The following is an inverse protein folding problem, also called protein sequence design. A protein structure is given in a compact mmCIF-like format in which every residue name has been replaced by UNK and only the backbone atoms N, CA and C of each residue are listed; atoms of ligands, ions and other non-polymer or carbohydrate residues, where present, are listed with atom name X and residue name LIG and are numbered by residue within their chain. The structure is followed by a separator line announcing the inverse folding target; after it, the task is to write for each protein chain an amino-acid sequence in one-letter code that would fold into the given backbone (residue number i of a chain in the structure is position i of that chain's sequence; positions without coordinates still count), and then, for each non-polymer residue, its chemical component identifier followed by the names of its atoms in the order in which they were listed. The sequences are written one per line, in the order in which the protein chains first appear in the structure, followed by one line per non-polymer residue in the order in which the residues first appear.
data_IF_455293078755
#
_entry.id   IF_455293078755
#
_cell.length_a   1.000
_cell.length_b   1.000
_cell.length_c   1.000
_cell.angle_alpha   90.00
_cell.angle_beta   90.00
_cell.angle_gamma   90.00
#
_symmetry.space_group_name_H-M   'P 1'
#
loop_
_entity.id
_entity.type
_entity.pdbx_description
1 polymer ?
#
# COMPACT_ATOMS: atom_id res chain seq x y z
N UNK A 1 11.96 -56.49 -53.74
CA UNK A 1 11.29 -56.63 -52.09
C UNK A 1 12.42 -55.93 -51.45
N UNK A 2 12.39 -54.32 -51.31
CA UNK A 2 11.68 -53.36 -51.15
C UNK A 2 11.39 -53.87 -49.16
N UNK A 3 11.40 -52.76 -48.67
CA UNK A 3 11.12 -52.30 -47.22
C UNK A 3 11.94 -53.19 -45.89
N UNK A 4 13.18 -52.85 -45.93
CA UNK A 4 14.01 -52.87 -44.94
C UNK A 4 15.15 -51.96 -45.04
N UNK A 5 15.45 -50.82 -44.01
CA UNK A 5 16.10 -49.62 -43.93
C UNK A 5 15.28 -48.22 -44.40
N UNK A 6 14.26 -47.84 -43.58
CA UNK A 6 13.37 -46.18 -43.37
C UNK A 6 13.85 -46.41 -42.05
N UNK A 7 14.51 -46.96 -41.72
CA UNK A 7 15.10 -46.81 -40.28
C UNK A 7 16.30 -45.96 -39.58
N UNK A 8 17.00 -45.83 -40.63
CA UNK A 8 18.23 -45.04 -39.91
C UNK A 8 18.69 -43.53 -40.62
N UNK A 9 17.42 -43.27 -40.80
CA UNK A 9 17.37 -41.42 -41.38
C UNK A 9 15.98 -40.78 -40.72
N UNK A 10 15.60 -40.94 -39.92
CA UNK A 10 14.96 -40.80 -38.70
C UNK A 10 15.84 -40.13 -37.52
N UNK A 11 17.25 -41.25 -37.54
CA UNK A 11 17.82 -40.50 -35.85
C UNK A 11 19.15 -39.82 -36.03
N UNK A 12 19.37 -38.88 -36.92
CA UNK A 12 20.28 -38.26 -37.11
C UNK A 12 19.66 -36.37 -37.40
N UNK A 13 18.52 -36.41 -36.83
CA UNK A 13 17.99 -34.46 -36.84
C UNK A 13 16.80 -34.38 -35.51
N UNK A 14 17.25 -35.14 -34.18
CA UNK A 14 16.90 -35.12 -33.31
C UNK A 14 18.26 -34.51 -32.11
N UNK A 15 18.81 -33.39 -32.90
CA UNK A 15 20.08 -33.30 -32.27
C UNK A 15 20.43 -31.57 -31.99
N UNK A 16 19.45 -31.01 -32.78
CA UNK A 16 19.26 -29.25 -32.04
C UNK A 16 18.05 -28.87 -31.81
N UNK A 17 17.57 -29.31 -30.30
CA UNK A 17 16.73 -27.94 -29.67
C UNK A 17 17.07 -28.64 -28.42
N UNK A 18 18.12 -28.94 -27.73
CA UNK A 18 18.40 -27.83 -26.86
C UNK A 18 18.36 -26.74 -26.62
N UNK A 19 16.35 -26.63 -26.40
CA UNK A 19 16.14 -25.07 -25.66
C UNK A 19 16.64 -24.71 -24.18
N UNK A 20 17.45 -24.34 -24.15
CA UNK A 20 17.71 -23.78 -22.90
C UNK A 20 16.66 -22.73 -22.45
N UNK A 21 15.45 -23.67 -21.94
CA UNK A 21 14.64 -22.76 -21.02
C UNK A 21 15.59 -22.78 -19.63
N UNK A 22 16.09 -20.98 -19.77
CA UNK A 22 16.63 -20.12 -18.38
C UNK A 22 15.24 -19.82 -18.12
N UNK A 23 14.57 -20.59 -16.74
CA UNK A 23 13.88 -20.09 -16.15
C UNK A 23 14.57 -19.13 -15.43
N UNK A 24 14.71 -17.67 -16.00
CA UNK A 24 14.57 -17.01 -14.83
C UNK A 24 13.00 -17.05 -14.39
N UNK A 25 13.65 -17.18 -12.77
CA UNK A 25 13.06 -17.58 -11.39
C UNK A 25 12.39 -16.25 -10.91
N UNK A 26 11.71 -15.48 -11.98
CA UNK A 26 11.22 -13.87 -11.81
C UNK A 26 10.60 -14.41 -10.29
N UNK A 27 11.19 -13.32 -9.28
CA UNK A 27 11.28 -13.30 -8.28
C UNK A 27 9.81 -12.32 -7.93
N UNK A 28 8.51 -13.18 -7.29
CA UNK A 28 7.64 -12.20 -7.24
C UNK A 28 7.31 -11.46 -6.47
N UNK A 29 7.22 -9.83 -6.48
CA UNK A 29 7.11 -8.86 -5.74
C UNK A 29 5.51 -9.33 -4.70
N UNK A 30 5.80 -9.65 -3.61
CA UNK A 30 4.76 -9.78 -2.63
C UNK A 30 4.03 -8.33 -1.96
N UNK A 31 2.74 -7.97 -2.87
CA UNK A 31 1.90 -6.76 -2.12
C UNK A 31 0.87 -7.34 -0.99
N UNK A 32 0.30 -6.04 -0.66
CA UNK A 32 -0.98 -6.16 0.53
C UNK A 32 -1.82 -6.28 -0.54
N UNK A 33 -2.17 -7.75 -0.24
CA UNK A 33 -3.57 -8.15 -0.58
C UNK A 33 -4.79 -8.53 -0.32
N UNK A 34 -6.00 -9.05 -0.47
CA UNK A 34 -7.24 -9.38 0.14
C UNK A 34 -7.90 -10.10 -1.09
N UNK A 35 -7.67 -11.43 -0.82
CA UNK A 35 -8.13 -12.56 -1.59
C UNK A 35 -9.11 -13.00 -1.38
N UNK A 36 -9.42 -13.61 -0.43
CA UNK A 36 -10.71 -13.87 0.00
C UNK A 36 -11.98 -13.17 -0.02
N UNK A 37 -13.02 -13.11 -0.70
CA UNK A 37 -13.68 -12.32 -1.02
C UNK A 37 -15.14 -11.30 0.19
N UNK A 38 -15.07 -12.70 1.06
CA UNK A 38 -15.30 -12.61 2.38
C UNK A 38 -14.97 -11.47 3.33
N UNK A 39 -13.54 -11.39 3.30
CA UNK A 39 -12.53 -10.37 3.88
C UNK A 39 -13.01 -9.20 3.09
N UNK A 40 -13.14 -8.29 4.30
CA UNK A 40 -12.93 -6.91 4.09
C UNK A 40 -12.54 -6.14 5.14
N UNK A 41 -11.98 -4.50 5.04
CA UNK A 41 -11.62 -3.70 6.29
C UNK A 41 -10.25 -4.45 6.56
N UNK A 42 -9.70 -4.98 5.73
CA UNK A 42 -7.95 -5.81 6.22
C UNK A 42 -7.27 -4.16 6.33
N UNK A 43 -6.89 -4.11 7.91
CA UNK A 43 -6.07 -3.03 7.95
C UNK A 43 -4.83 -3.36 9.47
N UNK A 44 -3.87 -2.96 9.14
CA UNK A 44 -2.79 -2.82 9.74
C UNK A 44 -2.41 -1.53 10.06
N UNK A 45 -1.96 -1.45 11.85
CA UNK A 45 -1.21 -0.20 11.86
C UNK A 45 -0.72 -0.44 13.04
N UNK A 46 0.17 0.57 13.89
CA UNK A 46 0.57 0.48 15.34
C UNK A 46 -0.67 0.11 16.01
N UNK A 47 -1.02 -0.26 17.72
CA UNK A 47 -1.75 0.02 18.60
C UNK A 47 -2.21 1.36 19.15
N UNK A 48 -2.86 1.69 19.56
CA UNK A 48 -3.43 2.88 19.96
C UNK A 48 -3.27 4.14 18.78
N UNK A 49 -2.84 4.01 17.49
CA UNK A 49 -2.75 5.07 16.61
C UNK A 49 -3.16 4.12 15.35
N UNK A 50 -4.51 4.18 15.05
CA UNK A 50 -5.31 3.69 13.79
C UNK A 50 -4.96 4.21 12.31
N UNK A 51 -3.98 5.72 12.16
CA UNK A 51 -3.94 6.40 11.33
C UNK A 51 -2.12 6.17 11.30
N UNK A 52 -1.29 5.44 11.58
CA UNK A 52 -0.04 4.83 11.92
C UNK A 52 0.22 4.00 10.34
N UNK A 53 1.19 4.30 9.48
CA UNK A 53 1.70 2.73 8.81
C UNK A 53 2.17 1.61 9.33
N UNK A 54 2.47 0.41 9.27
CA UNK A 54 2.72 -0.72 9.64
C UNK A 54 4.28 -0.84 10.13
N UNK A 55 5.19 -0.36 10.92
CA UNK A 55 6.22 0.17 11.15
C UNK A 55 6.89 0.01 12.48
N UNK A 56 7.58 -0.82 12.80
CA UNK A 56 7.99 -1.06 14.47
C UNK A 56 9.39 -1.52 14.72
N UNK A 57 9.63 -0.64 15.69
CA UNK A 57 11.46 -0.72 16.16
C UNK A 57 11.63 -2.62 16.57
N UNK A 58 12.78 -2.81 15.76
CA UNK A 58 13.43 -3.97 16.43
C UNK A 58 13.98 -3.93 17.99
N UNK A 59 13.46 -5.00 18.75
CA UNK A 59 13.55 -5.07 20.22
C UNK A 59 12.81 -4.06 20.87
N UNK A 60 12.05 -3.32 20.51
CA UNK A 60 10.90 -2.61 21.43
C UNK A 60 9.80 -3.19 21.51
N UNK A 61 9.00 -2.66 22.37
CA UNK A 61 8.09 -2.82 22.88
C UNK A 61 6.69 -2.44 21.73
N UNK A 62 6.98 -1.99 20.68
CA UNK A 62 5.79 -1.47 19.70
C UNK A 62 5.17 -2.71 18.46
N UNK A 63 4.04 -2.54 18.92
CA UNK A 63 3.11 -3.53 18.61
C UNK A 63 2.24 -3.36 17.35
N UNK A 64 2.03 -3.91 16.00
CA UNK A 64 1.03 -3.94 15.50
C UNK A 64 -0.51 -4.91 15.84
N UNK A 65 -1.35 -4.06 15.07
CA UNK A 65 -3.05 -4.42 14.89
C UNK A 65 -3.20 -4.95 14.10
N UNK A 66 -3.52 -5.96 13.68
CA UNK A 66 -4.15 -6.62 12.04
C UNK A 66 -5.62 -6.54 12.77
N UNK A 67 -6.89 -5.89 11.96
CA UNK A 67 -7.94 -6.41 12.02
C UNK A 67 -8.58 -6.25 10.49
N UNK A 68 -9.29 -7.19 10.25
CA UNK A 68 -10.37 -7.43 9.82
C UNK A 68 -11.53 -8.13 9.82
N UNK A 69 -12.21 -7.89 8.76
CA UNK A 69 -14.24 -8.37 9.28
C UNK A 69 -14.03 -9.54 8.27
N UNK A 70 -14.87 -10.69 8.47
CA UNK A 70 -15.54 -11.92 7.51
C UNK A 70 -16.70 -12.12 7.31
N UNK A 71 -17.55 -11.80 6.02
CA UNK A 71 -18.98 -12.32 6.24
C UNK A 71 -19.49 -13.08 6.05
N UNK A 72 -18.38 -14.57 6.55
CA UNK A 72 -18.65 -15.50 6.68
C UNK A 72 -19.74 -16.00 7.72
N UNK A 73 -20.67 -16.57 7.59
CA UNK A 73 -22.19 -16.56 9.01
C UNK A 73 -21.09 -17.90 9.75
N UNK A 74 -20.52 -18.90 9.66
CA UNK A 74 -19.74 -19.24 10.72
C UNK A 74 -18.91 -19.18 10.96
N UNK A 75 -18.47 -19.51 11.70
CA UNK A 75 -16.57 -19.06 12.94
C UNK A 75 -15.59 -19.78 11.49
N UNK A 76 -14.66 -18.99 11.36
CA UNK A 76 -13.84 -19.39 10.57
C UNK A 76 -12.46 -19.77 11.03
N UNK A 77 -11.97 -20.54 11.32
CA UNK A 77 -10.14 -20.68 12.19
C UNK A 77 -8.90 -20.04 11.32
N UNK A 78 -8.82 -18.88 11.44
CA UNK A 78 -7.87 -18.47 10.46
C UNK A 78 -6.01 -18.70 11.91
N UNK A 79 -5.48 -18.66 11.07
CA UNK A 79 -4.10 -18.79 11.38
C UNK A 79 -2.93 -17.44 10.75
N UNK A 80 -1.58 -17.57 10.81
CA UNK A 80 -1.10 -16.80 10.57
C UNK A 80 0.58 -16.87 10.61
N UNK A 81 0.78 -16.12 9.36
CA UNK A 81 2.90 -16.56 9.80
C UNK A 81 3.36 -15.39 9.17
N UNK A 82 4.56 -15.06 9.37
CA UNK A 82 5.15 -13.89 8.49
C UNK A 82 6.14 -14.14 7.64
N UNK A 83 6.16 -13.58 6.74
CA UNK A 83 7.22 -13.87 5.44
C UNK A 83 8.54 -13.09 5.49
N UNK A 84 9.50 -13.27 5.48
CA UNK A 84 11.02 -12.13 5.26
C UNK A 84 10.77 -11.50 3.94
N UNK A 85 10.93 -10.26 3.74
CA UNK A 85 11.36 -9.60 1.97
C UNK A 85 12.14 -8.88 2.22
N UNK A 86 13.22 -8.42 0.51
CA UNK A 86 13.91 -7.80 0.95
C UNK A 86 13.21 -6.27 0.24
N UNK A 87 14.56 -5.43 0.36
CA UNK A 87 13.96 -3.27 -0.12
C UNK A 87 12.67 -3.96 -1.41
N UNK A 88 13.08 -4.50 -1.82
CA UNK A 88 11.71 -4.79 -3.23
C UNK A 88 10.90 -5.90 -3.19
N UNK A 89 10.59 -5.88 -2.13
CA UNK A 89 9.04 -6.88 -1.65
C UNK A 89 9.51 -8.33 -2.11
N UNK A 90 10.23 -8.56 -2.57
CA UNK A 90 10.58 -9.77 -2.83
C UNK A 90 11.14 -11.13 -1.54
N UNK A 91 10.24 -12.57 -1.88
CA UNK A 91 10.88 -12.97 -0.88
C UNK A 91 12.18 -13.46 -0.64
N UNK A 92 12.73 -12.92 0.70
CA UNK A 92 14.32 -13.42 1.15
C UNK A 92 14.22 -15.16 0.95
N UNK A 93 15.69 -15.19 0.47
CA UNK A 93 16.33 -16.55 0.73
C UNK A 93 16.42 -17.33 2.11
N UNK A 94 16.23 -16.64 3.05
CA UNK A 94 16.40 -17.13 4.26
C UNK A 94 15.02 -18.32 4.61
N UNK A 95 15.40 -18.97 5.73
CA UNK A 95 14.55 -20.02 6.26
C UNK A 95 13.80 -18.90 7.35
N UNK A 96 12.48 -19.40 7.74
CA UNK A 96 12.00 -19.24 8.85
C UNK A 96 12.63 -19.23 10.15
N UNK A 97 13.44 -20.18 10.35
CA UNK A 97 14.00 -20.12 11.89
C UNK A 97 15.64 -19.22 12.11
N UNK A 98 15.77 -18.72 10.88
CA UNK A 98 16.29 -17.67 10.47
C UNK A 98 15.99 -15.85 11.25
N UNK A 99 14.75 -15.78 10.82
CA UNK A 99 13.96 -14.51 11.32
C UNK A 99 12.59 -14.82 12.06
N UNK A 100 12.48 -15.88 12.69
CA UNK A 100 11.22 -16.09 13.43
C UNK A 100 11.97 -16.66 14.61
N UNK A 101 11.55 -16.33 15.78
CA UNK A 101 11.75 -17.04 17.44
C UNK A 101 10.44 -17.37 17.29
N UNK A 102 10.58 -19.01 18.13
CA UNK A 102 9.45 -19.74 18.36
C UNK A 102 8.63 -20.75 17.49
N UNK A 103 7.31 -20.33 17.63
CA UNK A 103 6.83 -21.01 16.15
C UNK A 103 6.27 -20.24 15.07
N UNK A 104 6.64 -20.85 14.21
CA UNK A 104 6.43 -20.39 12.36
C UNK A 104 4.98 -19.93 12.24
N UNK A 105 4.00 -20.32 13.09
CA UNK A 105 2.75 -20.25 12.51
C UNK A 105 1.54 -19.70 14.12
N UNK A 106 0.95 -19.07 14.17
CA UNK A 106 0.00 -19.10 15.12
C UNK A 106 -1.42 -18.67 14.98
N UNK A 107 -2.37 -18.94 16.01
CA UNK A 107 -3.92 -18.95 15.71
C UNK A 107 -4.45 -18.07 15.96
N UNK A 108 -5.31 -16.91 15.38
CA UNK A 108 -6.16 -15.50 15.49
C UNK A 108 -6.97 -16.35 16.02
N UNK A 109 -7.15 -15.92 17.55
CA UNK A 109 -7.90 -16.46 18.88
C UNK A 109 -8.78 -15.43 18.83
N UNK A 110 -8.79 -13.84 18.61
CA UNK A 110 -9.18 -12.59 18.99
C UNK A 110 -10.35 -12.44 18.20
N UNK A 111 -11.37 -12.73 18.48
CA UNK A 111 -12.47 -12.42 17.34
C UNK A 111 -14.36 -11.82 18.32
N UNK A 112 -14.74 -10.65 17.55
CA UNK A 112 -16.32 -10.60 18.40
C UNK A 112 -16.79 -10.54 17.11
N UNK A 113 -18.54 -10.79 17.38
CA UNK A 113 -19.50 -11.08 16.45
C UNK A 113 -19.95 -9.67 16.04
N UNK A 114 -20.27 -9.24 14.61
CA UNK A 114 -20.81 -7.72 14.90
C UNK A 114 -22.34 -7.23 15.63
N UNK A 115 -22.29 -6.34 16.10
CA UNK A 115 -23.36 -6.00 17.21
C UNK A 115 -24.33 -5.15 16.45
N UNK A 116 -25.68 -5.06 16.51
CA UNK A 116 -26.78 -4.19 16.34
C UNK A 116 -26.46 -3.66 14.36
N UNK A 117 -26.05 -4.42 13.33
CA UNK A 117 -25.66 -4.10 11.97
C UNK A 117 -26.20 -4.74 11.56
N UNK A 118 -26.70 -4.06 10.18
CA UNK A 118 -27.49 -5.10 9.38
C UNK A 118 -27.01 -5.55 8.00
N UNK A 119 -25.54 -5.37 8.13
CA UNK A 119 -24.62 -6.41 7.66
C UNK A 119 -23.70 -7.13 8.66
N UNK A 120 -24.28 -8.41 8.70
CA UNK A 120 -23.81 -9.28 9.85
C UNK A 120 -22.14 -9.97 9.64
N UNK A 121 -21.43 -9.56 9.85
CA UNK A 121 -19.88 -9.90 9.99
C UNK A 121 -19.37 -10.42 11.54
N UNK A 122 -17.94 -11.46 11.34
CA UNK A 122 -16.85 -11.34 12.21
C UNK A 122 -15.79 -10.94 12.16
N UNK A 123 -15.70 -9.86 13.31
CA UNK A 123 -14.13 -9.42 13.30
C UNK A 123 -13.08 -10.23 14.06
N UNK A 124 -12.29 -10.10 13.37
CA UNK A 124 -10.84 -10.98 14.09
C UNK A 124 -9.83 -10.02 14.15
N UNK A 125 -9.30 -9.85 15.24
CA UNK A 125 -7.84 -8.78 15.52
C UNK A 125 -6.82 -9.84 15.99
N UNK A 126 -5.73 -9.59 15.41
CA UNK A 126 -4.08 -10.19 15.45
C UNK A 126 -3.49 -9.02 15.97
N UNK A 127 -2.79 -8.90 17.38
CA UNK A 127 -1.89 -8.09 18.10
C UNK A 127 -0.23 -9.01 17.64
N UNK A 128 0.67 -8.23 17.32
CA UNK A 128 1.87 -8.70 16.97
C UNK A 128 3.23 -7.68 17.12
N UNK A 129 4.04 -8.26 17.26
CA UNK A 129 4.45 -9.87 17.52
C UNK A 129 4.13 -9.71 18.85
N UNK A 130 4.15 -11.45 19.04
CA UNK A 130 3.56 -12.13 19.97
C UNK A 130 4.87 -13.34 20.88
N UNK A 131 4.72 -13.61 22.18
CA UNK A 131 5.59 -14.10 22.76
C UNK A 131 6.22 -15.52 21.77
N UNK A 132 5.37 -16.18 21.11
CA UNK A 132 5.81 -17.43 20.38
C UNK A 132 5.78 -16.81 19.28
N UNK A 133 6.37 -15.79 18.64
CA UNK A 133 6.49 -15.84 17.31
C UNK A 133 7.01 -14.48 16.97
N UNK A 134 8.35 -14.41 17.52
CA UNK A 134 9.11 -13.10 17.48
C UNK A 134 10.24 -12.59 16.30
N UNK A 135 9.72 -11.62 15.42
CA UNK A 135 10.82 -11.29 14.57
C UNK A 135 11.89 -11.00 14.81
N UNK A 136 13.37 -11.39 14.77
CA UNK A 136 14.42 -11.24 14.65
C UNK A 136 15.55 -10.48 13.81
N UNK A 137 14.76 -10.10 12.88
CA UNK A 137 15.76 -9.54 11.58
C UNK A 137 15.10 -8.39 11.44
N UNK A 138 15.80 -6.96 10.81
CA UNK A 138 15.04 -5.81 10.61
C UNK A 138 14.95 -6.42 9.11
N UNK A 139 14.22 -5.61 8.31
CA UNK A 139 13.33 -5.57 7.06
C UNK A 139 12.08 -5.79 6.76
N UNK A 140 11.40 -6.10 5.26
CA UNK A 140 10.48 -5.70 4.77
C UNK A 140 9.73 -7.43 5.34
N UNK A 141 8.45 -7.04 5.74
CA UNK A 141 7.45 -8.54 6.41
C UNK A 141 6.25 -8.63 5.73
N UNK A 142 5.82 -9.41 5.12
CA UNK A 142 4.04 -9.98 5.03
C UNK A 142 3.68 -10.49 6.43
N UNK A 143 2.72 -9.95 7.30
CA UNK A 143 1.45 -11.05 7.65
C UNK A 143 0.71 -11.70 6.53
N UNK A 144 0.51 -12.86 6.54
CA UNK A 144 -0.17 -13.82 6.12
C UNK A 144 -1.43 -14.61 6.49
N UNK A 145 -2.24 -14.95 6.44
CA UNK A 145 -3.59 -15.26 6.57
C UNK A 145 -4.29 -15.79 6.18
N UNK A 146 -4.42 -17.37 6.53
CA UNK A 146 -4.24 -18.80 5.80
C UNK A 146 -5.42 -19.37 7.01
N UNK A 147 -6.21 -19.92 6.00
CA UNK A 147 -7.29 -20.80 6.61
C UNK A 147 -6.88 -22.37 7.41
N UNK A 148 -7.47 -22.73 8.23
CA UNK A 148 -7.83 -24.36 8.59
C UNK A 148 -5.99 -24.65 8.81
N UNK A 149 -5.43 -23.87 9.25
CA UNK A 149 -3.85 -23.87 9.39
C UNK A 149 -3.15 -24.66 8.01
N UNK A 150 -3.53 -23.92 6.98
CA UNK A 150 -2.76 -24.91 5.66
C UNK A 150 -2.07 -23.77 5.14
N UNK A 151 -0.89 -23.33 5.14
CA UNK A 151 -0.63 -21.89 4.35
C UNK A 151 -0.33 -21.76 3.02
N UNK A 152 -1.06 -22.66 2.30
CA UNK A 152 -1.60 -22.31 0.88
C UNK A 152 -2.88 -22.13 0.77
N UNK A 153 -3.79 -21.99 1.77
CA UNK A 153 -4.92 -21.51 1.58
C UNK A 153 -4.90 -19.85 2.65
N UNK A 154 -4.44 -19.48 1.74
CA UNK A 154 -3.91 -17.96 2.06
C UNK A 154 -5.73 -16.76 1.35
N UNK A 155 -5.58 -16.12 2.49
CA UNK A 155 -6.84 -15.03 2.22
C UNK A 155 -6.85 -13.76 2.64
N UNK A 156 -6.01 -13.17 3.02
CA UNK A 156 -5.28 -11.93 2.95
C UNK A 156 -3.58 -11.82 3.27
N UNK A 157 -3.02 -10.75 2.96
CA UNK A 157 -1.54 -10.62 2.92
C UNK A 157 -1.78 -8.74 3.54
N UNK A 158 -0.62 -8.35 4.65
CA UNK A 158 -0.23 -7.16 4.69
C UNK A 158 1.34 -6.76 5.33
N UNK A 159 1.90 -5.84 4.36
CA UNK A 159 3.14 -5.45 4.22
C UNK A 159 3.05 -4.74 5.69
N UNK A 160 4.44 -5.24 6.32
CA UNK A 160 4.97 -4.33 7.52
C UNK A 160 6.68 -4.33 7.50
N UNK A 161 7.05 -3.60 8.21
CA UNK A 161 8.78 -3.50 8.70
C UNK A 161 9.07 -3.31 9.65
N UNK A 162 10.00 -3.48 10.03
CA UNK A 162 10.51 -3.86 11.33
C UNK A 162 12.17 -3.43 10.73
N UNK A 163 12.16 -1.82 11.82
CA UNK A 163 13.54 -1.05 11.64
C UNK A 163 14.61 -1.47 13.03
N UNK A 164 15.78 -1.31 12.36
CA UNK A 164 16.76 -1.73 13.33
C UNK A 164 17.73 -0.11 12.95
N UNK A 165 17.41 0.49 14.21
CA UNK A 165 17.66 2.50 13.58
C UNK A 165 19.49 2.25 13.82
N UNK A 166 20.19 2.07 12.82
CA UNK A 166 22.04 2.49 12.66
C UNK A 166 22.43 3.03 12.01
N UNK A 167 21.38 4.04 11.87
CA UNK A 167 21.90 5.58 10.76
C UNK A 167 21.00 6.49 11.15
N UNK A 168 21.38 7.61 10.94
CA UNK A 168 20.34 9.06 11.33
C UNK A 168 19.88 9.42 9.56
N UNK A 169 18.58 10.04 9.27
CA UNK A 169 18.45 10.86 8.27
C UNK A 169 18.39 12.38 8.63
N UNK A 170 18.58 12.82 7.74
CA UNK A 170 18.37 14.54 7.33
C UNK A 170 17.79 14.87 6.30
N UNK A 171 16.51 15.15 6.58
CA UNK A 171 16.12 15.45 4.96
C UNK A 171 15.40 17.38 5.08
N UNK A 172 15.32 17.95 3.79
CA UNK A 172 15.06 19.38 3.37
C UNK A 172 13.88 18.97 2.07
N UNK A 173 12.61 19.21 2.29
CA UNK A 173 11.32 19.20 1.05
C UNK A 173 11.53 20.70 1.06
N UNK A 174 11.64 20.51 -0.46
CA UNK A 174 11.77 21.90 -1.24
C UNK A 174 10.70 22.27 -2.81
N UNK A 175 10.62 23.09 -2.92
CA UNK A 175 9.81 23.54 -4.29
C UNK A 175 10.95 23.07 -5.18
N UNK A 176 10.31 22.46 -6.45
CA UNK A 176 11.66 21.67 -7.47
C UNK A 176 12.09 22.31 -8.14
N UNK A 177 14.09 22.34 -8.07
CA UNK A 177 14.69 23.44 -8.42
C UNK A 177 14.54 24.05 -9.90
N UNK A 178 13.81 23.03 -10.77
CA UNK A 178 13.79 22.97 -12.33
C UNK A 178 13.08 24.08 -12.22
N UNK A 179 12.58 25.56 -12.80
CA UNK A 179 11.96 26.52 -12.57
C UNK A 179 10.58 25.91 -13.42
N UNK A 180 10.74 25.02 -14.98
CA UNK A 180 9.29 24.27 -15.26
C UNK A 180 8.28 23.38 -14.60
N UNK A 181 9.21 23.04 -13.35
CA UNK A 181 8.68 21.79 -12.89
C UNK A 181 8.04 22.51 -11.13
N UNK A 182 8.36 23.52 -10.53
CA UNK A 182 9.03 24.20 -9.65
C UNK A 182 7.10 24.76 -9.36
N UNK A 183 5.92 24.59 -9.81
CA UNK A 183 4.84 24.98 -9.46
C UNK A 183 4.17 24.03 -8.97
N UNK A 184 4.31 22.78 -9.71
CA UNK A 184 3.95 21.44 -9.56
C UNK A 184 4.63 20.31 -8.82
N UNK A 185 5.73 20.46 -8.66
CA UNK A 185 6.74 19.35 -8.03
C UNK A 185 7.35 19.95 -6.33
N UNK A 186 7.70 18.83 -5.75
CA UNK A 186 7.93 18.84 -4.78
C UNK A 186 9.49 18.24 -4.82
N UNK A 187 10.49 18.74 -3.88
CA UNK A 187 11.91 17.98 -4.14
C UNK A 187 12.23 17.30 -2.89
N UNK A 188 12.69 16.49 -2.35
CA UNK A 188 13.17 15.81 -1.56
C UNK A 188 14.92 15.21 -1.20
N UNK A 189 15.20 16.78 -0.75
CA UNK A 189 17.08 15.95 -0.53
C UNK A 189 17.05 15.93 1.03
N UNK A 190 18.14 14.49 1.15
CA UNK A 190 18.85 14.14 2.03
C UNK A 190 20.17 13.85 1.92
N UNK A 191 20.53 13.75 3.36
CA UNK A 191 21.75 12.80 3.91
C UNK A 191 21.82 11.62 4.71
N UNK A 192 22.22 11.01 4.19
CA UNK A 192 21.96 9.40 4.99
C UNK A 192 23.26 9.55 5.85
N UNK A 193 23.30 9.96 7.35
CA UNK A 193 24.70 10.20 8.62
C UNK A 193 24.61 8.47 9.04
N UNK A 194 25.74 8.24 8.58
CA UNK A 194 25.93 6.68 9.33
C UNK A 194 27.32 6.58 10.12
N UNK A 195 28.16 7.47 10.58
CA UNK A 195 28.55 7.38 11.29
C UNK A 195 30.35 6.65 11.55
N UNK A 196 29.92 6.04 12.15
CA UNK A 196 31.31 4.57 11.99
C UNK A 196 31.03 3.42 11.06
N UNK A 197 29.97 2.94 11.06
CA UNK A 197 29.07 2.28 10.10
C UNK A 197 30.17 2.25 9.49
N UNK A 198 30.39 0.72 8.69
CA UNK A 198 30.92 0.55 7.52
C UNK A 198 30.63 0.27 6.54
N UNK A 199 30.79 0.96 5.95
CA UNK A 199 30.07 0.92 4.23
C UNK A 199 30.69 0.08 2.68
N UNK A 200 31.15 -1.00 2.63
CA UNK A 200 32.18 -1.20 1.76
C UNK A 200 32.26 -0.83 0.28
N UNK A 201 30.87 -0.70 -0.20
CA UNK A 201 30.76 0.16 -1.59
C UNK A 201 28.61 0.41 -0.91
N UNK A 202 28.87 1.84 -0.23
CA UNK A 202 27.69 2.55 -0.50
C UNK A 202 26.75 2.34 -1.58
N UNK A 203 27.32 2.49 -3.11
CA UNK A 203 26.41 2.76 -4.30
C UNK A 203 25.85 1.14 -4.72
N UNK A 204 26.03 0.11 -4.04
CA UNK A 204 25.51 -1.36 -4.25
C UNK A 204 24.93 -1.67 -3.02
N UNK A 205 25.60 -0.91 -1.79
CA UNK A 205 24.92 -2.12 -0.72
C UNK A 205 23.94 -1.36 -0.06
N UNK A 206 24.10 -0.14 -0.02
CA UNK A 206 22.52 0.91 0.10
C UNK A 206 21.95 1.15 -0.42
N UNK A 207 20.61 1.11 -0.11
CA UNK A 207 19.46 1.39 -1.52
C UNK A 207 18.35 2.28 -0.36
N UNK A 208 17.80 2.68 -1.45
CA UNK A 208 16.67 3.84 -0.85
C UNK A 208 15.32 3.74 -1.50
N UNK A 209 14.35 3.87 -0.72
CA UNK A 209 13.41 4.26 -0.97
C UNK A 209 12.40 5.45 -0.73
N UNK A 210 11.81 6.38 -1.27
CA UNK A 210 11.32 7.59 -1.39
C UNK A 210 9.47 7.00 -1.47
N UNK A 211 8.95 7.67 -0.99
CA UNK A 211 7.51 7.56 -0.65
C UNK A 211 6.97 8.89 -0.44
N UNK A 212 5.67 9.23 -1.23
CA UNK A 212 5.01 10.06 -0.89
C UNK A 212 3.84 9.54 -0.09
N UNK A 213 3.08 10.09 0.65
CA UNK A 213 1.92 9.64 1.25
C UNK A 213 2.38 8.42 1.39
N UNK A 214 3.60 8.04 2.07
CA UNK A 214 3.59 6.05 1.69
C UNK A 214 2.92 4.90 0.94
N UNK A 215 2.26 6.23 -0.41
CA UNK A 215 2.38 5.65 -1.47
C UNK A 215 2.56 4.42 -2.60
N UNK A 216 3.08 3.50 -2.65
CA UNK A 216 3.74 2.54 -3.48
C UNK A 216 3.65 2.76 -4.66
N UNK A 217 2.91 3.33 -5.49
CA UNK A 217 2.52 3.52 -7.14
C UNK A 217 3.36 4.59 -7.68
N UNK A 218 3.68 5.71 -7.12
CA UNK A 218 4.78 6.73 -7.59
C UNK A 218 5.88 6.82 -6.25
N UNK A 219 6.52 5.35 -5.92
CA UNK A 219 7.64 5.45 -5.04
C UNK A 219 8.90 5.86 -5.66
N UNK A 220 9.90 6.46 -5.69
CA UNK A 220 11.53 6.62 -5.93
C UNK A 220 12.32 5.46 -5.36
N UNK A 221 12.80 4.65 -6.68
CA UNK A 221 13.82 3.70 -5.91
C UNK A 221 14.96 4.08 -6.01
N UNK A 222 15.65 2.88 -6.00
CA UNK A 222 17.40 2.90 -6.56
C UNK A 222 17.90 4.16 -6.98
N UNK A 223 17.61 5.42 -5.92
CA UNK A 223 18.45 6.54 -6.29
C UNK A 223 19.92 5.91 -5.26
N UNK A 224 20.92 6.35 -5.77
CA UNK A 224 22.60 6.62 -5.28
C UNK A 224 22.99 7.59 -5.12
N UNK A 225 23.75 7.87 -3.86
CA UNK A 225 24.78 8.72 -3.48
C UNK A 225 25.17 9.88 -4.53
N UNK A 226 24.99 10.79 -4.62
CA UNK A 226 25.66 11.95 -5.62
C UNK A 226 27.19 12.03 -4.89
N UNK A 227 27.18 12.04 -3.45
CA UNK A 227 28.76 12.31 -2.93
C UNK A 227 28.82 11.34 -1.59
N UNK A 228 29.74 10.53 -1.66
CA UNK A 228 30.28 9.71 -0.69
C UNK A 228 31.42 10.43 -0.04
N UNK A 229 30.71 10.75 1.54
CA UNK A 229 32.06 11.44 2.31
C UNK A 229 31.81 10.17 3.78
N UNK A 230 33.01 10.86 4.55
CA UNK A 230 33.60 9.55 4.90
C UNK A 230 32.44 9.18 6.64
N UNK A 231 31.47 10.51 6.39
CA UNK A 231 30.26 9.89 7.68
C UNK A 231 29.34 10.13 6.80
N UNK A 232 28.83 10.50 5.77
CA UNK A 232 27.39 11.14 5.05
C UNK A 232 27.21 10.41 3.73
N UNK A 233 26.43 9.83 3.82
CA UNK A 233 25.96 10.05 1.65
C UNK A 233 25.00 10.89 1.26
N UNK A 234 25.51 11.51 0.46
CA UNK A 234 24.73 12.77 0.25
C UNK A 234 23.30 12.52 -1.33
N UNK A 235 22.53 12.77 -1.18
CA UNK A 235 21.31 12.94 -2.13
C UNK A 235 20.35 14.18 -2.51
N UNK A 236 21.53 14.78 -2.97
CA UNK A 236 21.03 16.27 -3.42
C UNK A 236 20.81 16.29 -5.02
N UNK A 237 19.57 15.80 -5.31
CA UNK A 237 19.42 15.99 -7.22
C UNK A 237 18.59 16.97 -7.47
N UNK A 238 18.35 17.43 -8.29
CA UNK A 238 17.74 18.24 -8.91
C UNK A 238 16.38 17.69 -9.20
N UNK A 239 16.63 16.59 -10.21
CA UNK A 239 15.34 15.60 -10.57
C UNK A 239 14.65 14.82 -10.34
N UNK A 240 15.90 13.66 -10.33
CA UNK A 240 15.60 12.30 -9.88
C UNK A 240 14.59 11.98 -8.50
N UNK A 241 14.57 12.49 -7.32
CA UNK A 241 14.04 12.92 -6.06
C UNK A 241 12.94 13.83 -6.00
N UNK A 242 12.52 14.53 -7.56
CA UNK A 242 11.30 15.09 -7.62
C UNK A 242 10.05 13.95 -7.51
N UNK A 243 8.74 14.94 -6.86
CA UNK A 243 7.19 14.44 -7.39
C UNK A 243 6.47 15.51 -7.33
N UNK A 244 5.51 14.88 -8.06
CA UNK A 244 4.57 15.88 -8.47
C UNK A 244 3.61 15.78 -7.26
N UNK A 245 3.33 17.45 -6.65
CA UNK A 245 2.81 17.97 -5.47
C UNK A 245 1.46 17.35 -5.44
N UNK A 246 0.40 16.77 -6.14
CA UNK A 246 -1.13 16.43 -6.49
C UNK A 246 -1.56 17.90 -6.20
N UNK A 247 -2.79 16.96 -4.77
CA UNK A 247 -3.73 18.30 -4.56
C UNK A 247 -4.33 17.54 -3.28
N UNK A 248 -4.80 18.59 -2.44
CA UNK A 248 -5.40 17.96 -1.10
C UNK A 248 -6.20 16.61 -1.14
N UNK A 249 -6.35 15.47 -0.55
CA UNK A 249 -7.46 14.84 -0.40
C UNK A 249 -9.21 15.20 -0.83
N UNK A 250 -9.65 14.24 -1.64
CA UNK A 250 -11.38 14.52 -0.93
C UNK A 250 -11.78 13.60 0.41
N UNK A 251 -12.40 13.87 0.61
CA UNK A 251 -13.09 13.60 1.89
C UNK A 251 -14.35 13.05 1.58
N UNK A 252 -15.47 11.97 2.35
CA UNK A 252 -16.38 12.09 2.97
C UNK A 252 -16.60 11.42 4.37
N UNK A 253 -17.68 11.92 4.80
CA UNK A 253 -17.54 11.02 6.33
C UNK A 253 -19.40 10.35 6.68
N UNK A 254 -19.19 9.53 7.07
CA UNK A 254 -20.41 8.45 7.37
C UNK A 254 -19.73 8.02 8.80
N UNK A 255 -19.33 8.18 9.81
CA UNK A 255 -18.93 8.00 11.02
C UNK A 255 -20.31 8.07 11.62
N UNK A 256 -21.52 8.68 11.01
CA UNK A 256 -22.84 8.67 11.60
C UNK A 256 -23.94 8.33 10.28
N UNK A 257 -24.90 7.37 10.05
CA UNK A 257 -25.67 7.54 9.23
C UNK A 257 -27.16 8.38 9.53
N UNK A 258 -26.94 8.60 10.67
CA UNK A 258 -28.75 9.63 10.81
C UNK A 258 -28.54 11.23 10.12
N UNK A 259 -27.39 11.27 9.97
CA UNK A 259 -27.36 12.62 8.92
C UNK A 259 -26.25 13.20 8.12
N UNK A 260 -26.90 13.92 6.89
CA UNK A 260 -25.80 13.78 6.30
C UNK A 260 -25.06 15.07 6.02
N UNK A 261 -23.54 14.74 6.33
CA UNK A 261 -22.39 15.13 6.74
C UNK A 261 -22.01 16.03 4.70
N UNK A 262 -21.00 17.08 5.19
CA UNK A 262 -21.22 18.01 4.02
C UNK A 262 -21.05 17.53 2.46
N UNK A 263 -20.37 16.06 2.39
CA UNK A 263 -20.11 15.43 1.11
C UNK A 263 -21.22 14.47 0.53
N UNK A 264 -22.16 14.64 1.25
CA UNK A 264 -23.38 13.43 1.98
C UNK A 264 -24.29 14.07 0.84
N UNK A 265 -24.91 13.80 -0.09
CA UNK A 265 -26.27 14.05 -0.62
C UNK A 265 -27.42 13.43 -0.33
N UNK A 266 -27.41 12.31 -0.25
CA UNK A 266 -28.85 11.55 0.57
C UNK A 266 -28.11 10.26 0.67
N UNK A 267 -28.70 9.49 1.88
CA UNK A 267 -28.87 8.71 2.86
C UNK A 267 -29.98 8.34 2.52
N UNK A 268 -30.09 6.57 2.21
CA UNK A 268 -31.26 5.73 1.73
C UNK A 268 -30.87 4.37 2.54
N UNK A 269 -32.51 3.89 3.71
CA UNK A 269 -31.82 2.76 4.15
C UNK A 269 -33.37 1.62 4.12
N UNK A 270 -32.80 0.86 3.10
CA UNK A 270 -33.78 -0.46 2.82
C UNK A 270 -33.48 -1.20 4.08
N UNK A 271 -34.47 -2.40 3.89
CA UNK A 271 -34.27 -3.53 4.65
C UNK A 271 -33.23 -4.12 4.83
N UNK A 272 -32.56 -4.06 3.61
CA UNK A 272 -31.48 -5.19 3.21
C UNK A 272 -29.90 -4.13 3.46
N UNK A 273 -30.08 -2.54 2.70
CA UNK A 273 -28.64 -2.06 2.37
C UNK A 273 -29.17 -0.72 2.87
N UNK A 274 -27.91 0.20 3.24
CA UNK A 274 -27.75 1.30 3.44
C UNK A 274 -26.90 1.82 2.61
N UNK A 275 -27.60 2.72 2.05
CA UNK A 275 -26.63 3.49 0.54
C UNK A 275 -26.60 5.05 0.50
N UNK A 276 -25.51 5.55 0.42
CA UNK A 276 -25.04 6.83 0.56
C UNK A 276 -24.69 7.19 -0.56
N UNK A 277 -24.97 8.38 -1.21
CA UNK A 277 -24.90 8.87 -2.39
C UNK A 277 -23.82 10.29 -1.80
N UNK A 278 -22.93 10.29 -2.74
CA UNK A 278 -22.53 11.55 -2.38
C UNK A 278 -22.65 12.77 -3.52
N UNK A 279 -22.17 14.16 -2.89
CA UNK A 279 -22.36 14.85 -4.27
C UNK A 279 -21.31 14.80 -5.18
N UNK A 280 -21.57 15.24 -6.54
CA UNK A 280 -21.08 15.15 -7.72
C UNK A 280 -19.66 15.93 -7.72
N UNK A 281 -18.46 14.95 -7.55
CA UNK A 281 -16.96 16.02 -8.07
C UNK A 281 -17.35 16.26 -9.21
N UNK A 282 -16.06 16.99 -9.22
CA UNK A 282 -15.50 17.68 -10.75
C UNK A 282 -14.07 17.84 -10.48
N UNK A 283 -13.35 17.57 -11.92
CA UNK A 283 -11.88 17.68 -11.96
C UNK A 283 -11.22 18.89 -11.69
N UNK A 284 -10.40 19.17 -10.90
CA UNK A 284 -9.77 20.38 -10.17
C UNK A 284 -8.45 20.84 -11.05
N UNK A 285 -7.79 20.15 -12.23
CA UNK A 285 -6.95 19.75 -12.28
C UNK A 285 -6.48 21.26 -12.85
N UNK A 286 -7.56 22.21 -12.99
CA UNK A 286 -7.43 23.75 -13.79
C UNK A 286 -7.52 24.69 -12.67
N UNK A 287 -7.82 24.35 -11.51
CA UNK A 287 -8.48 25.26 -10.25
C UNK A 287 -7.02 25.82 -9.51
N UNK A 288 -7.52 26.72 -9.03
CA UNK A 288 -6.31 27.31 -8.27
C UNK A 288 -6.24 26.40 -6.72
N UNK A 289 -5.37 26.58 -6.18
CA UNK A 289 -5.22 25.54 -5.25
C UNK A 289 -5.84 26.12 -3.74
N UNK A 290 -6.47 25.09 -3.24
CA UNK A 290 -7.37 25.75 -1.92
C UNK A 290 -6.68 24.83 -0.35
N UNK A 291 -5.95 25.06 0.38
CA UNK A 291 -5.48 24.37 1.48
C UNK A 291 -6.77 23.71 2.49
N UNK A 292 -7.24 22.37 1.93
CA UNK A 292 -8.23 21.72 2.70
C UNK A 292 -7.97 20.89 3.76
N UNK A 293 -7.68 20.58 5.26
CA UNK A 293 -7.56 19.64 6.29
C UNK A 293 -7.77 18.64 5.46
N UNK A 294 -6.66 17.18 5.59
CA UNK A 294 -7.23 16.03 5.38
C UNK A 294 -5.87 14.77 6.31
N UNK A 295 -6.12 13.69 5.99
CA UNK A 295 -5.56 12.82 6.62
C UNK A 295 -4.56 12.00 6.01
N UNK A 296 -3.77 13.00 4.82
CA UNK A 296 -3.02 12.23 4.01
C UNK A 296 -3.51 11.09 2.98
N UNK A 297 -4.72 10.88 2.78
CA UNK A 297 -5.38 9.74 2.18
C UNK A 297 -5.86 8.41 2.75
N UNK A 298 -5.30 8.59 4.28
CA UNK A 298 -5.81 7.65 5.21
C UNK A 298 -7.31 7.56 5.36
N UNK A 299 -7.82 6.44 6.17
CA UNK A 299 -9.17 6.50 6.43
C UNK A 299 -9.14 5.68 7.72
N UNK A 300 -10.37 6.42 8.13
CA UNK A 300 -10.29 6.28 9.94
C UNK A 300 -12.04 5.31 9.97
N UNK A 301 -11.95 3.88 10.28
CA UNK A 301 -13.19 3.19 11.00
C UNK A 301 -13.57 3.77 12.17
N UNK A 302 -14.34 4.40 12.14
CA UNK A 302 -15.57 5.09 13.20
C UNK A 302 -17.09 4.78 13.42
N UNK A 303 -17.38 4.77 14.58
CA UNK A 303 -18.80 5.20 14.13
C UNK A 303 -19.03 6.11 15.68
N UNK A 304 -19.91 7.37 15.38
CA UNK A 304 -19.75 8.29 16.33
C UNK A 304 -20.97 7.64 17.60
N UNK A 305 -21.80 6.91 17.44
CA UNK A 305 -23.05 6.51 18.49
C UNK A 305 -22.42 4.70 18.95
N UNK A 306 -21.05 4.49 18.61
CA UNK A 306 -21.07 3.30 19.09
C UNK A 306 -19.70 2.99 20.48
N UNK A 307 -19.72 2.26 20.98
CA UNK A 307 -18.80 1.67 21.84
C UNK A 307 -18.00 1.10 21.17
N UNK A 308 -17.91 0.67 20.56
CA UNK A 308 -16.61 -0.73 19.74
C UNK A 308 -17.07 -0.33 18.16
N UNK A 309 -16.20 0.57 17.52
CA UNK A 309 -16.94 0.89 16.16
C UNK A 309 -16.08 -0.37 15.12
N UNK A 310 -15.05 -1.56 16.10
CA UNK A 310 -14.86 -2.73 14.95
C UNK A 310 -16.10 -3.38 15.00
N UNK A 311 -16.83 -3.50 15.98
CA UNK A 311 -17.98 -4.49 15.94
C UNK A 311 -19.52 -4.10 15.95
N UNK A 312 -20.13 -2.61 15.43
CA UNK A 312 -20.63 -2.37 15.71
C UNK A 312 -20.93 -0.89 14.50
N UNK A 313 -19.53 -1.10 13.84
CA UNK A 313 -19.88 0.05 12.76
C UNK A 313 -20.52 -1.10 11.26
N UNK A 314 -21.20 -0.05 10.83
CA UNK A 314 -22.05 -0.28 9.39
C UNK A 314 -21.34 -0.75 8.39
N UNK A 315 -21.68 -1.35 7.76
CA UNK A 315 -21.17 -1.42 5.96
C UNK A 315 -22.33 -0.97 5.41
N UNK A 316 -21.99 0.45 4.18
CA UNK A 316 -22.25 1.09 3.52
C UNK A 316 -22.05 1.24 2.35
N UNK A 317 -23.30 1.12 1.12
CA UNK A 317 -22.84 1.23 -0.14
C UNK A 317 -23.00 2.61 -0.68
N UNK A 318 -21.66 2.94 -0.68
CA UNK A 318 -21.49 4.38 -1.30
C UNK A 318 -21.40 4.60 -2.85
N UNK A 319 -22.03 5.42 -3.38
CA UNK A 319 -21.84 6.34 -4.71
C UNK A 319 -21.06 6.97 -4.49
N UNK A 320 -19.45 7.05 -5.47
CA UNK A 320 -18.58 7.70 -5.95
C UNK A 320 -19.22 8.51 -7.35
N UNK A 321 -19.09 9.56 -7.79
CA UNK A 321 -19.91 10.14 -8.64
C UNK A 321 -18.67 11.27 -9.39
N UNK A 322 -18.22 11.43 -10.38
CA UNK A 322 -17.72 12.35 -11.06
C UNK A 322 -17.77 12.45 -12.55
N UNK A 323 -18.20 13.96 -12.47
CA UNK A 323 -18.83 14.64 -13.70
C UNK A 323 -17.59 14.78 -14.52
N UNK A 324 -17.37 14.71 -15.94
CA UNK A 324 -16.08 14.69 -16.87
C UNK A 324 -16.97 15.25 -17.84
N UNK A 325 -16.39 15.78 -18.64
CA UNK A 325 -16.84 16.37 -19.93
C UNK A 325 -17.05 15.42 -21.04
N UNK A 326 -16.35 14.71 -21.26
CA UNK A 326 -16.42 13.30 -22.09
C UNK A 326 -15.97 12.01 -21.40
N UNK A 327 -16.10 10.85 -21.74
CA UNK A 327 -15.65 9.32 -21.65
C UNK A 327 -14.21 9.58 -22.16
N UNK A 328 -13.17 9.31 -21.35
CA UNK A 328 -11.76 8.89 -21.32
C UNK A 328 -11.39 8.11 -22.16
N UNK A 329 -10.92 7.72 -23.67
CA UNK A 329 -11.08 6.74 -24.93
C UNK A 329 -9.30 6.20 -24.13
N UNK A 330 -8.45 6.08 -23.70
CA UNK A 330 -7.10 5.82 -24.33
C UNK A 330 -7.03 5.29 -22.44
N UNK A 331 -7.74 5.39 -21.66
CA UNK A 331 -7.58 4.99 -20.26
C UNK A 331 -8.87 5.13 -19.09
N UNK A 332 -8.41 4.50 -17.90
CA UNK A 332 -9.51 4.12 -17.30
C UNK A 332 -9.50 4.64 -15.59
N UNK A 333 -10.55 5.19 -15.31
CA UNK A 333 -10.45 5.95 -13.63
C UNK A 333 -10.48 5.05 -12.94
N UNK A 334 -10.22 5.01 -11.91
CA UNK A 334 -9.95 4.77 -10.36
C UNK A 334 -10.46 5.03 -9.29
N UNK A 335 -10.90 5.05 -8.15
CA UNK A 335 -10.80 5.94 -6.88
C UNK A 335 -9.58 5.02 -6.18
N UNK A 336 -8.66 5.68 -5.73
CA UNK A 336 -7.28 5.57 -4.73
C UNK A 336 -7.27 6.08 -3.69
N UNK A 337 -7.04 5.04 -2.66
CA UNK A 337 -7.01 5.89 -1.17
C UNK A 337 -5.83 4.76 -0.21
N UNK A 338 -5.64 4.71 1.07
CA UNK A 338 -5.35 3.97 1.80
C UNK A 338 -6.05 2.85 1.99
N UNK A 339 -7.40 2.79 1.60
CA UNK A 339 -8.36 2.18 1.94
C UNK A 339 -8.45 1.20 0.47
N UNK A 340 -7.50 1.80 -0.56
CA UNK A 340 -7.46 0.64 -1.58
C UNK A 340 -6.11 -0.08 -1.74
N UNK A 341 -5.47 0.01 -0.71
CA UNK A 341 -3.96 0.08 -0.06
C UNK A 341 -3.07 0.66 -1.21
N UNK A 342 -3.57 1.96 -1.88
CA UNK A 342 -3.06 2.35 -2.85
C UNK A 342 -2.74 1.18 -4.24
N UNK A 343 -3.41 0.42 -4.19
CA UNK A 343 -3.75 -0.17 -5.71
C UNK A 343 -4.61 -0.12 -6.25
N UNK A 344 -4.60 0.06 -7.75
CA UNK A 344 -5.52 0.58 -8.94
C UNK A 344 -6.25 -1.43 -8.87
N UNK A 345 -7.54 -0.92 -8.31
CA UNK A 345 -7.89 -3.04 -8.38
C UNK A 345 -9.36 -2.60 -8.99
N UNK A 346 -10.30 -3.25 -10.06
CA UNK A 346 -10.95 -3.02 -10.33
C UNK A 346 -12.73 -3.13 -9.87
N UNK A 347 -12.43 -3.31 -8.60
CA UNK A 347 -13.70 -2.60 -8.01
C UNK A 347 -13.81 -1.57 -7.50
N UNK A 348 -12.67 -0.74 -7.60
CA UNK A 348 -12.61 0.79 -7.17
C UNK A 348 -12.45 1.26 -9.14
N UNK A 349 -13.03 0.59 -10.04
CA UNK A 349 -13.20 1.34 -11.43
C UNK A 349 -14.26 2.42 -11.23
N UNK A 350 -14.01 3.28 -11.67
CA UNK A 350 -15.32 4.16 -12.27
C UNK A 350 -15.73 3.94 -13.72
N UNK A 351 -17.15 3.50 -13.95
CA UNK A 351 -18.02 3.28 -15.04
C UNK A 351 -18.53 4.50 -15.43
N UNK A 352 -18.17 4.77 -16.94
CA UNK A 352 -18.93 5.84 -17.71
C UNK A 352 -20.29 5.71 -18.07
N UNK A 353 -21.48 6.14 -17.13
CA UNK A 353 -22.61 6.12 -17.65
C UNK A 353 -23.12 7.04 -18.98
N UNK A 354 -23.32 6.97 -20.06
CA UNK A 354 -23.83 7.17 -21.41
C UNK A 354 -25.21 8.34 -20.78
N UNK A 355 -26.11 8.11 -19.98
CA UNK A 355 -27.56 8.59 -20.07
C UNK A 355 -27.30 9.95 -18.86
N UNK A 356 -26.18 10.12 -18.23
CA UNK A 356 -25.37 11.23 -16.74
C UNK A 356 -24.87 12.09 -17.17
N UNK A 357 -23.82 11.09 -18.39
CA UNK A 357 -22.81 11.94 -18.69
C UNK A 357 -21.59 11.94 -17.48
N UNK A 358 -21.38 10.91 -16.90
CA UNK A 358 -20.92 10.98 -15.38
C UNK A 358 -19.61 9.48 -15.36
N UNK A 359 -19.05 9.67 -14.49
CA UNK A 359 -18.24 8.30 -14.05
C UNK A 359 -18.80 7.75 -12.87
N UNK A 360 -19.81 6.66 -12.65
CA UNK A 360 -19.82 6.04 -11.29
C UNK A 360 -19.32 4.72 -10.83
N UNK A 361 -18.86 4.66 -9.22
CA UNK A 361 -18.63 3.79 -8.98
C UNK A 361 -19.74 3.55 -7.16
N UNK A 362 -19.75 2.46 -7.15
CA UNK A 362 -20.56 1.81 -6.26
C UNK A 362 -19.68 0.96 -5.11
N UNK A 363 -18.98 1.10 -3.89
CA UNK A 363 -18.40 0.43 -3.53
C UNK A 363 -18.91 0.40 -2.08
N UNK A 364 -18.64 -0.81 -1.02
CA UNK A 364 -19.05 -1.20 0.32
C UNK A 364 -17.99 -0.85 1.12
N UNK A 365 -18.50 0.34 1.99
CA UNK A 365 -17.19 0.74 2.97
C UNK A 365 -17.90 0.42 3.83
N UNK A 366 -16.72 -0.20 5.15
CA UNK A 366 -17.48 0.16 6.85
C UNK A 366 -17.52 1.62 6.74
N UNK A 367 -18.15 1.88 8.02
CA UNK A 367 -18.68 3.52 8.32
C UNK A 367 -17.37 3.94 9.09
N UNK A 368 -17.02 5.74 8.56
CA UNK A 368 -15.77 5.91 9.04
C UNK A 368 -15.45 7.13 8.06
N UNK A 369 -14.24 7.56 8.16
CA UNK A 369 -14.07 9.06 7.58
C UNK A 369 -13.03 8.78 6.40
N UNK A 370 -12.93 9.04 5.20
CA UNK A 370 -12.12 8.08 4.08
C UNK A 370 -11.76 9.60 3.46
N UNK A 371 -10.43 9.08 3.13
CA UNK A 371 -9.89 9.91 1.88
C UNK A 371 -9.93 9.20 0.66
N UNK A 372 -10.04 10.16 -0.29
CA UNK A 372 -9.69 8.94 -1.48
C UNK A 372 -9.20 10.62 -3.25
N UNK A 373 -8.84 10.09 -3.59
CA UNK A 373 -8.39 10.75 -5.20
C UNK A 373 -8.78 9.93 -6.50
N UNK A 374 -8.92 10.17 -7.64
CA UNK A 374 -9.35 9.68 -8.96
C UNK A 374 -7.98 9.86 -9.66
N UNK A 375 -8.01 8.83 -10.38
CA UNK A 375 -6.34 8.60 -10.58
C UNK A 375 -6.67 8.13 -11.99
N UNK A 376 -6.33 8.37 -13.08
CA UNK A 376 -5.95 7.56 -14.36
C UNK A 376 -5.12 6.94 -14.54
N UNK A 377 -5.72 5.63 -15.38
CA UNK A 377 -4.78 4.66 -16.12
C UNK A 377 -4.71 4.47 -17.08
N UNK A 378 -3.40 4.87 -17.65
CA UNK A 378 -3.01 4.56 -19.41
C UNK A 378 -3.01 3.38 -19.90
N UNK A 379 -4.10 2.67 -20.58
CA UNK A 379 -4.14 1.23 -21.03
C UNK A 379 -3.31 1.03 -22.04
N UNK A 380 -2.46 1.66 -22.58
CA UNK A 380 -1.13 1.48 -23.34
C UNK A 380 -0.02 1.40 -22.34
N UNK A 381 0.23 2.81 -21.58
CA UNK A 381 1.49 2.56 -20.65
C UNK A 381 1.69 1.72 -19.18
N UNK A 382 0.26 1.88 -19.21
CA UNK A 382 -0.06 1.04 -17.28
C UNK A 382 0.49 2.25 -16.85
N UNK A 383 1.16 3.80 -17.02
CA UNK A 383 0.74 4.76 -16.07
C UNK A 383 0.10 5.27 -15.63
N UNK A 384 -0.20 5.75 -13.94
CA UNK A 384 -1.00 6.79 -13.84
C UNK A 384 -0.77 7.96 -13.49
N UNK A 385 -2.40 8.63 -13.50
CA UNK A 385 -2.16 10.14 -13.33
C UNK A 385 -3.15 11.23 -12.68
N UNK A 386 -2.50 10.99 -11.71
CA UNK A 386 -3.41 11.92 -10.50
C UNK A 386 -3.68 13.42 -11.54
N UNK A 387 -2.64 13.98 -11.99
CA UNK A 387 -2.96 15.72 -12.35
C UNK A 387 -3.95 15.59 -13.49
N UNK A 388 -4.57 14.26 -14.25
CA UNK A 388 -5.89 14.46 -15.07
C UNK A 388 -7.02 14.87 -14.42
N UNK A 389 -7.45 14.48 -13.07
CA UNK A 389 -8.33 14.78 -11.97
C UNK A 389 -8.41 15.83 -11.26
N UNK A 390 -7.16 15.34 -10.60
CA UNK A 390 -6.73 16.41 -9.41
C UNK A 390 -5.51 17.91 -9.41
N UNK A 391 -5.18 17.78 -10.51
CA UNK A 391 -3.74 18.35 -10.63
C UNK A 391 -3.01 18.20 -9.59
N UNK A 392 -1.86 19.22 -10.08
CA UNK A 392 -0.82 19.31 -9.11
C UNK A 392 -0.16 20.16 -8.59
N UNK A 393 0.07 20.81 -7.46
CA UNK A 393 0.44 21.99 -6.58
C UNK A 393 1.29 21.81 -5.81
N UNK A 394 1.85 22.82 -6.02
CA UNK A 394 3.94 22.78 -5.09
C UNK A 394 3.54 23.14 -3.39
N UNK A 395 2.42 23.95 -3.22
CA UNK A 395 1.77 24.09 -1.99
C UNK A 395 1.12 22.84 -1.00
N UNK A 396 0.68 21.86 -1.99
CA UNK A 396 0.02 20.86 -1.25
C UNK A 396 0.82 20.15 0.19
N UNK A 397 -0.01 19.90 1.07
CA UNK A 397 0.49 19.11 1.90
C UNK A 397 0.67 18.01 2.02
N UNK A 398 1.90 17.90 2.12
CA UNK A 398 2.59 16.06 2.14
C UNK A 398 3.21 15.68 2.94
N UNK A 399 3.40 14.08 3.20
CA UNK A 399 4.48 13.87 4.23
C UNK A 399 5.23 13.17 3.34
N UNK A 400 6.72 12.89 3.38
CA UNK A 400 7.80 12.20 2.33
C UNK A 400 8.13 10.94 3.57
N UNK A 401 8.41 9.89 3.29
CA UNK A 401 8.97 8.87 3.89
C UNK A 401 10.29 7.78 3.22
N UNK A 402 11.30 7.84 4.04
CA UNK A 402 12.57 8.22 3.12
C UNK A 402 13.23 6.64 3.83
N UNK A 403 13.05 5.56 3.34
CA UNK A 403 13.77 4.26 3.95
C UNK A 403 14.77 3.84 3.34
N UNK A 404 16.09 3.72 4.23
CA UNK A 404 16.84 2.68 3.98
C UNK A 404 17.65 1.39 4.30
N UNK A 405 18.10 0.74 3.30
CA UNK A 405 17.89 -0.82 3.78
C UNK A 405 19.75 -0.61 3.38
N UNK A 406 20.36 -1.67 4.16
CA UNK A 406 22.09 -2.14 3.65
C UNK A 406 21.48 -3.62 3.65
N UNK A 407 22.57 -3.86 2.93
CA UNK A 407 23.40 -5.28 2.49
C UNK A 407 24.57 -5.61 3.17
N UNK A 408 24.87 -6.21 4.05
CA UNK A 408 25.88 -6.17 4.22
C UNK A 408 27.19 -6.83 3.57
N UNK A 409 28.08 -7.30 3.88
CA UNK A 409 29.18 -7.91 3.37
C UNK A 409 28.50 -9.77 3.60
N UNK A 410 28.21 -10.72 2.68
CA UNK A 410 27.92 -11.83 3.09
C UNK A 410 26.73 -12.40 3.89
N UNK A 411 26.03 -11.24 3.75
CA UNK A 411 24.51 -11.47 4.22
C UNK A 411 23.71 -11.60 2.71
N UNK A 412 22.30 -12.19 3.08
CA UNK A 412 21.96 -12.54 1.52
C UNK A 412 20.40 -11.95 1.99
N UNK A 413 20.28 -10.89 2.58
CA UNK A 413 19.15 -10.25 2.62
C UNK A 413 19.24 -9.10 2.69
N UNK A 414 18.40 -7.91 2.70
CA UNK A 414 18.30 -6.42 2.82
C UNK A 414 17.72 -5.86 4.52
N UNK A 415 19.04 -5.12 4.93
CA UNK A 415 18.46 -5.00 6.51
C UNK A 415 17.55 -3.62 6.14
N UNK A 416 16.50 -3.10 6.82
CA UNK A 416 15.93 -1.92 7.45
C UNK A 416 16.83 -1.15 8.23
N UNK A 417 17.81 -0.36 7.86
CA UNK A 417 18.61 0.17 9.03
C UNK A 417 17.91 1.73 9.24
N UNK A 418 17.16 2.73 8.41
CA UNK A 418 17.06 3.68 8.71
C UNK A 418 15.89 4.41 8.06
N UNK A 419 14.91 5.20 8.83
CA UNK A 419 13.34 5.43 8.22
C UNK A 419 13.46 7.11 8.81
N UNK A 420 12.55 7.36 8.19
CA UNK A 420 12.50 9.06 8.60
C UNK A 420 10.91 9.32 7.47
N UNK A 421 10.01 10.44 8.70
CA UNK A 421 9.20 10.71 7.70
C UNK A 421 9.30 12.51 7.98
N UNK A 422 9.37 13.06 6.74
CA UNK A 422 9.33 14.58 6.94
C UNK A 422 8.16 15.36 5.94
N UNK A 423 7.51 16.05 6.17
CA UNK A 423 6.70 16.81 5.86
C UNK A 423 7.19 18.37 4.67
N UNK A 424 6.00 18.59 3.99
CA UNK A 424 5.88 19.93 3.12
C UNK A 424 5.59 21.08 3.92
N UNK A 425 5.10 20.50 5.31
CA UNK A 425 4.42 21.71 5.94
C UNK A 425 5.52 23.17 6.94
N UNK A 426 6.94 22.63 6.39
CA UNK A 426 8.18 23.32 6.75
C UNK A 426 8.48 24.48 5.54
N UNK A 427 7.60 24.74 4.99
CA UNK A 427 7.57 25.27 3.85
C UNK A 427 7.47 27.39 4.08
#
# INVERSE_FOLDING_TARGET
MKIYNFINTLFFLMLISNFSATSQNKKIELNNNTIDKNIHTALLHKIDDPLSYPIIKLNSDEKLQLSFDDFNRELIDYYYTVIHCNSDWTRSDLMQSEYIDGFFNSRIVDYEFSFNTLNKYINYQLVFPEDNLQPMLSGNYIISVFKNNNPDDVVLQKRFMLIDEKVSISSRVKRATIIDERLYKQEIDFNIIHGNMYIANPYSDIKVVIKQNNREDNSINNLKPLFVKQDHLVYDYEQENTFEAGNEYRYFDTKSIRYQSERIKDITIDSNNINVELFTDISRSFNEFISLPDINGNFLVKKQEAWNSDTESEYVNVKFTLLENRKVSYGDLYLIGRFTDWLIKDEYKLIWNESTRKYECNILLKQGYYNYLYILKDNSSNKTYLSFTEGSHYQCKNEYYIYVYFRDTGKTYDQLIGYLKTSSDLF
#
